data_IF_035238741419
#
_entry.id   IF_035238741419
#
_cell.length_a   1.000
_cell.length_b   1.000
_cell.length_c   1.000
_cell.angle_alpha   90.00
_cell.angle_beta   90.00
_cell.angle_gamma   90.00
#
_symmetry.space_group_name_H-M   'P 1'
#
loop_
_entity.id
_entity.type
_entity.pdbx_description
1 polymer ?
#
# COMPACT_ATOMS: atom_id res chain seq x y z
N UNK A 1 -20.19 -36.91 -43.39
CA UNK A 1 -19.25 -36.36 -42.06
C UNK A 1 -18.07 -37.56 -42.21
N UNK A 2 -17.87 -38.56 -42.50
CA UNK A 2 -16.40 -38.89 -42.88
C UNK A 2 -15.75 -38.55 -43.71
N UNK A 3 -16.20 -38.25 -44.95
CA UNK A 3 -15.36 -37.41 -45.80
C UNK A 3 -14.98 -36.08 -45.65
N UNK A 4 -15.57 -35.42 -44.82
CA UNK A 4 -15.37 -34.23 -44.07
C UNK A 4 -14.20 -34.63 -43.18
N UNK A 5 -14.13 -35.07 -42.43
CA UNK A 5 -12.81 -35.73 -41.22
C UNK A 5 -11.62 -35.99 -42.29
N UNK A 6 -11.69 -36.84 -43.31
CA UNK A 6 -10.63 -37.07 -43.81
C UNK A 6 -10.29 -35.81 -44.72
N UNK A 7 -10.80 -35.06 -44.94
CA UNK A 7 -10.47 -33.66 -45.84
C UNK A 7 -10.21 -32.56 -45.24
N UNK A 8 -10.83 -32.62 -43.79
CA UNK A 8 -9.42 -31.88 -42.29
C UNK A 8 -8.11 -32.50 -42.18
N UNK A 9 -8.30 -33.49 -42.34
CA UNK A 9 -6.88 -34.44 -41.49
C UNK A 9 -5.94 -33.85 -43.07
N UNK A 10 -6.46 -34.29 -44.14
CA UNK A 10 -5.27 -34.02 -44.91
C UNK A 10 -5.45 -32.58 -45.77
N UNK A 11 -6.08 -31.52 -45.21
CA UNK A 11 -5.97 -30.37 -45.71
C UNK A 11 -5.61 -29.33 -44.73
N UNK A 12 -5.53 -29.55 -43.49
CA UNK A 12 -5.57 -28.67 -42.53
C UNK A 12 -4.62 -29.08 -41.49
N UNK A 13 -4.06 -30.70 -41.20
CA UNK A 13 -3.34 -30.74 -40.13
C UNK A 13 -1.59 -30.80 -40.71
N UNK A 14 -1.17 -29.43 -40.72
CA UNK A 14 0.05 -29.57 -41.34
C UNK A 14 0.85 -29.07 -39.94
N UNK A 15 2.34 -29.67 -40.15
CA UNK A 15 3.21 -29.53 -39.03
C UNK A 15 4.03 -28.85 -38.96
N UNK A 16 4.26 -27.84 -37.85
CA UNK A 16 4.41 -26.55 -37.41
C UNK A 16 3.90 -25.39 -37.87
N UNK A 17 2.66 -25.51 -38.67
CA UNK A 17 1.72 -24.09 -39.43
C UNK A 17 0.51 -24.49 -38.47
N UNK A 18 0.23 -24.94 -38.24
CA UNK A 18 -1.49 -25.35 -37.22
C UNK A 18 -1.33 -26.40 -36.12
N UNK A 19 -2.12 -25.99 -35.14
CA UNK A 19 -2.52 -26.82 -33.75
C UNK A 19 -2.27 -28.38 -34.43
N UNK A 20 -2.02 -29.30 -33.60
CA UNK A 20 -2.06 -30.87 -33.52
C UNK A 20 -3.50 -31.36 -33.48
N UNK A 21 -4.39 -30.50 -32.98
CA UNK A 21 -6.12 -30.87 -33.11
C UNK A 21 -6.57 -29.81 -34.10
N UNK A 22 -7.89 -30.18 -34.61
CA UNK A 22 -8.73 -29.65 -35.66
C UNK A 22 -10.37 -29.58 -34.79
N UNK A 23 -11.04 -28.23 -34.92
CA UNK A 23 -12.13 -28.84 -34.87
C UNK A 23 -13.03 -28.83 -36.16
N UNK A 24 -14.20 -29.77 -36.12
CA UNK A 24 -15.29 -29.92 -37.04
C UNK A 24 -16.38 -29.22 -36.46
N UNK A 25 -16.80 -28.24 -37.46
CA UNK A 25 -17.90 -27.24 -36.91
C UNK A 25 -19.32 -27.89 -37.93
N UNK A 26 -20.59 -28.44 -36.38
CA UNK A 26 -21.50 -28.86 -36.94
C UNK A 26 -22.67 -27.73 -36.57
N UNK A 27 -23.04 -26.88 -37.63
CA UNK A 27 -23.52 -25.92 -37.40
C UNK A 27 -25.01 -26.00 -36.46
N UNK A 28 -25.86 -27.46 -36.55
CA UNK A 28 -27.16 -27.55 -35.86
C UNK A 28 -26.54 -28.68 -34.62
N UNK A 29 -27.25 -28.05 -33.26
CA UNK A 29 -27.02 -28.48 -32.13
C UNK A 29 -27.59 -30.23 -32.03
N UNK A 30 -28.76 -30.35 -32.72
CA UNK A 30 -29.33 -31.07 -33.35
C UNK A 30 -28.70 -32.23 -33.41
N UNK A 31 -28.22 -31.75 -34.71
CA UNK A 31 -27.41 -32.68 -35.99
C UNK A 31 -25.95 -33.20 -35.41
N UNK A 32 -25.35 -32.47 -33.76
CA UNK A 32 -24.15 -32.97 -33.48
C UNK A 32 -25.12 -34.06 -32.43
N UNK A 33 -25.89 -33.36 -31.84
CA UNK A 33 -26.46 -34.47 -30.52
C UNK A 33 -26.66 -35.94 -31.56
N UNK A 34 -27.36 -36.20 -32.40
CA UNK A 34 -27.87 -37.64 -33.24
C UNK A 34 -26.33 -37.79 -33.83
N UNK A 35 -25.37 -37.44 -34.22
CA UNK A 35 -24.24 -37.53 -34.40
C UNK A 35 -23.55 -38.51 -33.09
N UNK A 36 -23.21 -38.10 -32.02
CA UNK A 36 -22.92 -38.31 -30.84
C UNK A 36 -23.23 -39.75 -30.14
N UNK A 37 -25.11 -39.79 -30.30
CA UNK A 37 -25.76 -41.01 -30.03
C UNK A 37 -25.60 -42.06 -31.05
N UNK A 38 -25.51 -41.82 -31.98
CA UNK A 38 -26.10 -43.10 -33.40
C UNK A 38 -25.19 -43.44 -33.90
N UNK A 39 -23.76 -42.44 -33.94
CA UNK A 39 -22.81 -42.45 -34.81
C UNK A 39 -21.27 -42.80 -34.34
N UNK A 40 -21.44 -43.07 -33.19
CA UNK A 40 -20.35 -42.96 -32.46
C UNK A 40 -18.76 -43.59 -32.50
N UNK A 41 -18.90 -44.87 -33.74
CA UNK A 41 -17.79 -44.72 -34.70
C UNK A 41 -17.24 -44.23 -35.61
N UNK A 42 -17.62 -42.86 -36.08
CA UNK A 42 -17.63 -41.47 -36.87
C UNK A 42 -17.11 -41.12 -36.28
N UNK A 43 -17.39 -40.69 -34.81
CA UNK A 43 -16.69 -39.81 -33.61
C UNK A 43 -15.23 -40.50 -33.20
N UNK A 44 -15.20 -41.95 -33.02
CA UNK A 44 -13.77 -42.53 -32.47
C UNK A 44 -13.09 -42.00 -33.89
N UNK A 45 -13.43 -42.54 -35.20
CA UNK A 45 -12.41 -42.43 -36.26
C UNK A 45 -11.84 -40.45 -35.97
N UNK A 46 -12.75 -39.85 -36.04
CA UNK A 46 -12.55 -38.09 -36.08
C UNK A 46 -11.61 -37.90 -34.97
N UNK A 47 -11.82 -38.24 -33.94
CA UNK A 47 -10.92 -38.18 -32.54
C UNK A 47 -9.35 -38.87 -32.70
N UNK A 48 -9.43 -40.05 -33.75
CA UNK A 48 -7.70 -40.68 -33.84
C UNK A 48 -7.61 -39.85 -35.04
N UNK A 49 -8.37 -39.31 -35.85
CA UNK A 49 -7.15 -38.38 -37.00
C UNK A 49 -7.05 -36.74 -35.96
N UNK A 50 -7.06 -36.82 -35.07
CA UNK A 50 -7.18 -35.58 -34.06
C UNK A 50 -7.94 -34.32 -34.79
N UNK A 51 -9.46 -34.82 -35.17
CA UNK A 51 -10.62 -33.52 -35.16
C UNK A 51 -11.44 -34.00 -33.69
N UNK A 52 -12.03 -32.83 -33.26
CA UNK A 52 -12.75 -32.92 -32.51
C UNK A 52 -14.61 -32.26 -33.22
N UNK A 53 -14.99 -33.15 -33.07
CA UNK A 53 -16.34 -32.44 -33.32
C UNK A 53 -16.75 -31.56 -32.38
N UNK A 54 -17.21 -30.25 -33.19
CA UNK A 54 -18.00 -29.55 -32.28
C UNK A 54 -19.61 -28.83 -32.36
N UNK A 55 -20.61 -28.68 -31.85
CA UNK A 55 -21.46 -27.74 -31.91
C UNK A 55 -21.04 -25.91 -31.83
N UNK A 56 -21.97 -25.16 -31.66
CA UNK A 56 -22.11 -23.97 -31.54
C UNK A 56 -22.01 -23.93 -29.87
N UNK A 57 -22.84 -23.79 -29.22
CA UNK A 57 -22.43 -24.59 -27.80
C UNK A 57 -20.93 -24.91 -27.19
N UNK A 58 -20.50 -25.63 -28.09
CA UNK A 58 -18.87 -26.68 -27.32
C UNK A 58 -18.09 -25.84 -28.04
N UNK A 59 -18.32 -25.02 -29.32
CA UNK A 59 -17.00 -24.10 -30.12
C UNK A 59 -16.93 -22.59 -28.80
N UNK A 60 -18.04 -22.53 -28.43
CA UNK A 60 -18.17 -21.40 -27.79
C UNK A 60 -17.19 -21.51 -26.62
N UNK A 61 -17.83 -22.40 -25.77
CA UNK A 61 -17.12 -23.15 -24.88
C UNK A 61 -15.52 -23.23 -24.94
N UNK A 62 -14.72 -23.98 -26.04
CA UNK A 62 -13.40 -24.49 -26.50
C UNK A 62 -12.97 -23.25 -26.49
N UNK A 63 -13.64 -22.76 -27.54
CA UNK A 63 -12.59 -20.61 -27.79
C UNK A 63 -12.91 -20.07 -26.08
N UNK A 64 -13.39 -20.07 -25.28
CA UNK A 64 -13.67 -19.15 -23.72
C UNK A 64 -12.23 -20.27 -23.11
N UNK A 65 -12.26 -21.59 -23.08
CA UNK A 65 -11.08 -22.31 -22.60
C UNK A 65 -9.59 -21.75 -23.00
N UNK A 66 -9.84 -21.80 -24.34
CA UNK A 66 -8.04 -21.26 -25.26
C UNK A 66 -8.09 -19.65 -24.57
N UNK A 67 -9.02 -18.76 -24.66
CA UNK A 67 -8.76 -17.39 -24.13
C UNK A 67 -8.08 -17.46 -22.85
N UNK A 68 -8.92 -18.65 -21.99
CA UNK A 68 -8.30 -18.53 -20.59
C UNK A 68 -6.72 -18.65 -20.18
N UNK A 69 -6.49 -19.51 -20.69
CA UNK A 69 -5.27 -20.26 -21.37
C UNK A 69 -3.82 -19.21 -21.28
N UNK A 70 -4.59 -18.61 -22.98
CA UNK A 70 -3.84 -17.52 -23.27
C UNK A 70 -3.84 -16.16 -22.24
N UNK A 71 -5.10 -15.92 -22.03
CA UNK A 71 -4.81 -14.50 -20.95
C UNK A 71 -3.62 -14.83 -20.14
N UNK A 72 -3.78 -16.18 -18.88
CA UNK A 72 -3.13 -17.04 -17.66
C UNK A 72 -1.20 -16.68 -18.87
N UNK A 73 -1.35 -17.36 -19.74
CA UNK A 73 0.60 -16.99 -20.22
C UNK A 73 0.87 -16.06 -19.93
N UNK A 74 0.12 -14.62 -20.64
CA UNK A 74 -0.01 -13.13 -21.04
C UNK A 74 0.37 -12.85 -19.68
N UNK A 75 -0.62 -13.41 -18.59
CA UNK A 75 -0.38 -12.48 -17.27
C UNK A 75 0.88 -12.83 -16.66
N UNK A 76 1.23 -14.47 -16.82
CA UNK A 76 2.63 -15.08 -16.05
C UNK A 76 3.37 -14.14 -17.10
N UNK A 77 4.28 -13.80 -17.72
CA UNK A 77 4.87 -12.92 -18.61
C UNK A 77 5.06 -11.58 -18.05
N UNK A 78 4.24 -11.17 -17.19
CA UNK A 78 3.90 -9.91 -16.74
C UNK A 78 4.74 -10.18 -14.91
N UNK A 79 4.40 -11.20 -14.76
CA UNK A 79 4.83 -11.30 -13.18
C UNK A 79 6.46 -11.33 -13.22
N UNK A 80 7.21 -10.86 -13.94
CA UNK A 80 8.30 -10.44 -13.85
C UNK A 80 8.39 -9.06 -13.80
N UNK A 81 7.59 -8.19 -14.30
CA UNK A 81 7.82 -7.16 -13.82
C UNK A 81 7.27 -6.45 -12.84
N UNK A 82 5.89 -7.21 -12.16
CA UNK A 82 5.87 -7.26 -10.71
C UNK A 82 6.99 -7.02 -9.83
N UNK A 83 7.44 -8.30 -10.22
CA UNK A 83 8.76 -8.83 -8.92
C UNK A 83 10.14 -7.48 -8.84
N UNK A 84 10.00 -6.72 -10.36
CA UNK A 84 10.80 -5.74 -10.50
C UNK A 84 10.20 -4.54 -9.85
N UNK A 85 9.41 -4.02 -9.50
CA UNK A 85 8.62 -3.38 -9.21
C UNK A 85 8.46 -3.33 -7.70
N UNK A 86 8.00 -4.63 -6.92
CA UNK A 86 8.72 -5.06 -5.91
C UNK A 86 9.97 -4.74 -5.09
N UNK A 87 10.84 -5.49 -6.17
CA UNK A 87 12.39 -5.20 -5.76
C UNK A 87 12.46 -3.33 -5.18
N UNK A 88 12.20 -2.18 -6.32
CA UNK A 88 12.14 -1.24 -6.52
C UNK A 88 11.90 -0.73 -5.01
N UNK A 89 10.29 -0.86 -4.74
CA UNK A 89 9.65 -0.61 -3.34
C UNK A 89 10.14 -0.73 -2.15
N UNK A 90 10.93 -2.02 -2.22
CA UNK A 90 11.82 -2.83 -1.37
C UNK A 90 12.82 -1.84 -0.95
N UNK A 91 13.73 -1.25 -1.58
CA UNK A 91 14.96 -0.21 -1.94
C UNK A 91 14.27 1.46 -1.17
N UNK A 92 13.13 1.60 -1.89
CA UNK A 92 12.57 2.86 -1.20
C UNK A 92 12.09 3.21 -0.01
N UNK A 93 11.43 1.83 0.64
CA UNK A 93 11.28 1.62 1.95
C UNK A 93 12.39 1.55 2.91
N UNK A 94 13.75 0.66 2.25
CA UNK A 94 15.52 1.26 3.22
C UNK A 94 15.76 2.41 2.74
N UNK A 95 15.47 3.07 1.92
CA UNK A 95 15.95 4.90 1.93
C UNK A 95 15.17 5.53 2.96
N UNK A 96 13.63 5.05 3.19
CA UNK A 96 12.76 5.63 4.43
C UNK A 96 13.34 5.23 5.49
N UNK A 97 13.74 4.04 6.11
CA UNK A 97 14.32 3.44 7.31
C UNK A 97 15.46 4.75 7.39
N UNK A 98 16.12 4.49 6.82
CA UNK A 98 17.63 4.83 7.06
C UNK A 98 17.66 6.42 7.20
N UNK A 99 16.51 7.11 6.84
CA UNK A 99 16.15 8.79 7.06
C UNK A 99 15.17 8.98 8.30
N UNK A 100 14.56 8.05 8.27
CA UNK A 100 13.84 7.91 10.00
C UNK A 100 15.02 7.99 10.83
N UNK A 101 15.71 7.06 10.90
CA UNK A 101 16.78 6.46 11.86
C UNK A 101 17.89 8.37 11.87
N UNK A 102 18.55 8.35 10.84
CA UNK A 102 18.89 9.69 10.91
C UNK A 102 18.19 10.99 11.27
N UNK A 103 16.93 10.59 11.77
CA UNK A 103 16.14 12.13 11.92
C UNK A 103 15.43 11.85 13.60
N UNK A 104 15.59 10.52 13.76
CA UNK A 104 15.41 9.81 15.20
C UNK A 104 16.95 10.53 16.01
N UNK A 105 18.09 10.09 15.53
CA UNK A 105 19.78 10.67 16.15
C UNK A 105 19.52 12.16 16.33
N UNK A 106 19.02 12.89 15.90
CA UNK A 106 18.94 14.39 15.51
C UNK A 106 18.09 14.78 16.18
N UNK A 107 16.93 14.11 16.38
CA UNK A 107 15.98 14.80 18.10
C UNK A 107 16.74 14.33 19.03
N UNK A 108 17.13 13.15 18.97
CA UNK A 108 18.03 12.62 20.33
C UNK A 108 18.91 13.79 21.02
N UNK A 109 19.73 13.91 19.73
CA UNK A 109 20.81 15.15 19.83
C UNK A 109 19.67 16.56 20.65
N UNK A 110 19.12 16.99 19.84
CA UNK A 110 18.31 18.27 20.18
C UNK A 110 17.73 18.09 21.59
N UNK A 111 17.33 17.08 21.85
CA UNK A 111 16.42 16.77 23.55
C UNK A 111 17.91 17.10 23.97
N UNK A 112 18.41 16.47 23.88
CA UNK A 112 20.15 17.04 25.06
C UNK A 112 20.60 18.14 25.23
N UNK A 113 20.35 19.00 24.15
CA UNK A 113 20.83 20.31 24.24
C UNK A 113 19.64 21.26 24.54
N UNK A 114 18.04 20.99 25.07
CA UNK A 114 17.08 21.46 25.35
C UNK A 114 17.19 21.28 26.94
N UNK A 115 18.12 20.00 27.51
CA UNK A 115 18.35 19.77 29.03
C UNK A 115 19.64 20.89 29.02
N UNK A 116 20.37 20.57 28.43
CA UNK A 116 21.90 21.47 28.70
C UNK A 116 21.40 23.42 29.18
N UNK A 117 20.50 23.74 27.86
CA UNK A 117 19.79 25.13 27.87
C UNK A 117 19.42 25.00 29.56
N UNK A 118 18.26 24.56 29.54
CA UNK A 118 17.69 24.31 31.18
C UNK A 118 18.13 24.12 32.30
N UNK A 119 19.72 23.20 32.15
CA UNK A 119 20.37 23.50 33.38
C UNK A 119 20.93 24.97 33.50
N UNK A 120 21.46 25.26 32.53
CA UNK A 120 22.36 26.78 32.48
C UNK A 120 21.85 27.39 32.66
N UNK A 121 19.96 28.03 32.37
CA UNK A 121 19.39 28.71 32.63
C UNK A 121 18.39 28.55 34.23
N UNK A 122 18.62 27.69 34.35
CA UNK A 122 18.84 27.31 36.27
C UNK A 122 19.70 27.86 36.98
N UNK A 123 21.29 27.73 36.98
CA UNK A 123 22.23 28.04 37.02
C UNK A 123 22.28 29.83 36.83
N UNK A 124 21.48 30.27 36.29
CA UNK A 124 21.63 31.51 35.94
C UNK A 124 20.62 32.45 36.77
N UNK A 125 19.46 31.87 36.61
CA UNK A 125 18.20 32.18 37.65
C UNK A 125 18.68 31.95 39.10
N UNK A 126 19.53 31.21 39.42
CA UNK A 126 19.62 31.12 40.91
C UNK A 126 20.77 31.91 41.36
N UNK A 127 21.72 32.43 40.74
CA UNK A 127 22.42 33.24 40.76
C UNK A 127 21.92 34.72 40.42
N UNK A 128 21.24 35.23 39.90
CA UNK A 128 20.45 36.38 39.54
C UNK A 128 19.76 36.75 40.70
N UNK A 129 19.00 35.30 41.46
CA UNK A 129 18.13 36.06 43.01
C UNK A 129 19.25 35.95 43.94
N UNK A 130 20.08 35.58 44.07
CA UNK A 130 21.47 35.61 45.17
C UNK A 130 22.23 36.97 44.97
N UNK A 131 22.32 37.45 43.63
CA UNK A 131 22.77 39.17 43.34
C UNK A 131 21.61 40.00 43.88
N UNK A 132 20.00 39.62 43.62
CA UNK A 132 19.19 40.45 44.43
C UNK A 132 19.30 40.74 45.63
N UNK A 133 18.97 39.44 46.21
CA UNK A 133 19.28 39.47 47.66
C UNK A 133 20.57 39.91 47.97
N UNK A 134 21.81 40.49 47.51
CA UNK A 134 22.91 40.84 48.11
C UNK A 134 22.91 42.44 47.72
N UNK A 135 22.17 43.08 46.50
CA UNK A 135 21.88 44.25 46.57
C UNK A 135 21.05 44.96 47.25
N UNK A 136 19.99 44.03 47.52
CA UNK A 136 18.48 44.44 48.79
C UNK A 136 19.10 44.51 50.26
N UNK A 137 20.61 43.67 50.69
CA UNK A 137 20.41 43.27 51.64
C UNK A 137 22.32 44.15 52.73
N UNK A 138 21.94 45.40 52.25
CA UNK A 138 23.04 46.63 52.38
C UNK A 138 22.88 47.57 52.33
N UNK A 139 21.63 48.06 53.02
CA UNK A 139 21.85 49.24 53.76
C UNK A 139 21.12 49.10 55.29
N UNK A 140 22.18 49.69 56.11
CA UNK A 140 22.28 49.83 57.43
C UNK A 140 21.45 51.39 57.51
N UNK A 141 20.02 51.37 57.40
CA UNK A 141 19.06 52.52 58.18
C UNK A 141 19.54 52.33 59.48
N UNK A 142 20.20 53.24 60.23
CA UNK A 142 19.93 53.67 61.24
C UNK A 142 19.45 55.23 61.68
N UNK A 143 18.27 55.13 62.08
CA UNK A 143 18.08 56.62 61.89
C UNK A 143 16.05 57.22 62.37
N UNK A 144 15.98 56.52 63.48
CA UNK A 144 14.68 57.55 63.82
C UNK A 144 13.82 57.37 63.79
N UNK A 145 12.60 57.32 64.29
CA UNK A 145 11.29 56.94 64.94
C UNK A 145 10.35 57.27 64.22
N UNK A 146 8.79 57.20 63.28
CA UNK A 146 7.45 58.13 63.69
C UNK A 146 6.66 57.10 62.55
N UNK A 147 5.33 56.58 62.98
CA UNK A 147 4.04 56.66 63.07
C UNK A 147 3.62 55.73 61.75
N UNK A 148 2.09 54.71 62.54
CA UNK A 148 1.62 54.48 61.34
C UNK A 148 0.54 55.04 60.87
N UNK A 149 0.49 53.98 59.08
CA UNK A 149 -1.24 54.41 58.82
C UNK A 149 -0.91 53.20 57.40
N UNK A 150 -1.81 51.95 57.83
CA UNK A 150 -2.43 51.62 56.46
C UNK A 150 -2.66 52.15 55.47
N UNK A 151 -2.49 50.74 54.02
CA UNK A 151 -3.22 50.90 53.19
C UNK A 151 -2.73 49.69 51.64
N UNK A 152 -3.92 48.61 51.93
CA UNK A 152 -3.32 47.68 51.10
C UNK A 152 -3.76 47.94 49.67
N UNK A 153 -3.23 46.86 48.79
CA UNK A 153 -3.05 46.52 47.44
C UNK A 153 -2.43 45.52 47.01
N UNK A 154 -3.65 44.73 46.94
CA UNK A 154 -3.54 43.51 45.86
C UNK A 154 -2.17 42.78 45.31
N UNK A 155 -1.77 41.25 45.68
CA UNK A 155 -1.21 40.27 44.50
C UNK A 155 -2.34 40.52 44.08
N UNK A 156 -2.37 40.21 42.06
CA UNK A 156 -2.95 39.37 41.05
C UNK A 156 -1.66 39.00 40.11
N UNK A 157 -2.09 37.92 40.24
CA UNK A 157 -1.18 37.00 39.08
C UNK A 157 -2.28 37.03 37.77
N UNK A 158 -1.35 37.86 36.94
CA UNK A 158 -2.33 37.29 35.37
C UNK A 158 -1.24 36.68 34.35
N UNK A 159 -1.31 35.68 34.30
CA UNK A 159 -0.19 34.76 33.43
C UNK A 159 -0.61 35.34 31.93
N UNK A 160 0.50 35.63 31.17
CA UNK A 160 0.32 35.81 29.58
C UNK A 160 -0.21 34.49 29.04
N UNK A 161 -1.52 34.61 28.44
CA UNK A 161 -2.32 33.62 27.73
C UNK A 161 -1.28 33.40 26.20
N UNK A 162 -0.69 32.41 25.42
CA UNK A 162 -0.24 32.07 24.65
C UNK A 162 -1.06 31.44 23.29
N UNK A 163 -2.30 31.63 23.09
CA UNK A 163 -3.02 30.78 21.85
C UNK A 163 -1.90 30.59 20.72
N UNK A 164 -1.71 29.44 20.57
CA UNK A 164 -1.90 28.67 19.08
C UNK A 164 -1.59 27.37 19.35
N UNK A 165 -2.54 26.52 19.14
CA UNK A 165 -2.61 25.27 18.63
C UNK A 165 -2.91 23.89 18.80
N UNK A 166 -3.94 23.67 19.11
CA UNK A 166 -4.87 22.27 19.26
C UNK A 166 -5.68 21.68 18.50
N UNK A 167 -4.88 21.25 17.36
CA UNK A 167 -5.44 20.25 16.24
C UNK A 167 -5.67 19.11 16.68
N UNK A 168 -6.80 18.70 17.32
CA UNK A 168 -7.48 17.07 17.69
C UNK A 168 -7.67 16.56 16.55
N UNK A 169 -7.06 15.23 16.04
CA UNK A 169 -7.39 14.72 14.88
C UNK A 169 -8.78 13.73 15.69
N UNK A 170 -10.02 13.79 15.19
CA UNK A 170 -11.29 12.86 15.12
C UNK A 170 -11.13 12.46 13.79
N UNK A 171 -10.91 10.61 14.25
CA UNK A 171 -10.72 9.77 13.26
C UNK A 171 -12.74 9.35 13.84
N UNK A 172 -12.73 9.42 12.52
CA UNK A 172 -14.57 9.11 12.24
C UNK A 172 -14.16 7.52 11.67
N UNK A 173 -14.73 6.55 12.24
CA UNK A 173 -14.61 4.89 11.26
C UNK A 173 -15.72 4.92 10.30
N UNK A 174 -15.74 4.44 9.60
CA UNK A 174 -16.59 4.05 8.86
C UNK A 174 -17.22 3.28 8.71
N UNK A 175 -18.59 2.91 9.15
CA UNK A 175 -19.40 2.08 9.73
C UNK A 175 -19.64 1.42 8.16
N UNK A 176 -19.19 -0.05 8.79
CA UNK A 176 -19.81 -1.08 7.47
C UNK A 176 -21.96 -1.69 7.36
#
# INVERSE_FOLDING_TARGET
IEVHVRDIAEKYLIQGETQDTAFMFVPSESVFAEIHENFEGIVHKAHRARIVIVSPSLLMLSIQVIQAILKDARMREQAHLIQGEVIRLMEDVSRLDERVRKLQSHFGQSAKDIDDILVSTSKVTKRGQKIEALEFGAQPTEGDTGSAASAKTEAGARVADSKTGQLRLRVVEGDD
#
